data_IF_814462772916
#
_entry.id   IF_814462772916
#
_cell.length_a   1.000
_cell.length_b   1.000
_cell.length_c   1.000
_cell.angle_alpha   90.00
_cell.angle_beta   90.00
_cell.angle_gamma   90.00
#
_symmetry.space_group_name_H-M   'P 1'
#
loop_
_entity.id
_entity.type
_entity.pdbx_description
1 polymer ?
#
# COMPACT_ATOMS: atom_id res chain seq x y z
N UNK A 1 46.20 -12.05 -58.94
CA UNK A 1 46.04 -13.36 -58.78
C UNK A 1 45.57 -12.64 -57.00
N UNK A 2 44.04 -12.03 -56.62
CA UNK A 2 43.63 -11.78 -55.40
C UNK A 2 43.15 -13.18 -54.72
N UNK A 3 43.89 -13.02 -53.79
CA UNK A 3 43.55 -14.25 -52.30
C UNK A 3 42.13 -13.53 -51.86
N UNK A 4 41.16 -14.34 -51.72
CA UNK A 4 40.11 -13.91 -51.19
C UNK A 4 40.13 -14.91 -49.75
N UNK A 5 40.05 -14.44 -48.85
CA UNK A 5 40.20 -14.95 -47.48
C UNK A 5 39.06 -14.85 -46.45
N UNK A 6 38.01 -16.17 -47.01
CA UNK A 6 36.47 -16.17 -46.57
C UNK A 6 36.32 -16.42 -44.66
N UNK A 7 36.18 -16.11 -44.28
CA UNK A 7 36.39 -15.36 -42.44
C UNK A 7 34.98 -16.38 -42.21
N UNK A 8 35.39 -17.37 -41.84
CA UNK A 8 34.14 -18.74 -41.51
C UNK A 8 33.35 -18.29 -39.42
N UNK A 9 32.55 -17.11 -39.57
CA UNK A 9 31.84 -17.03 -38.54
C UNK A 9 31.31 -17.80 -37.50
N UNK A 10 31.82 -18.80 -37.10
CA UNK A 10 30.93 -20.16 -36.24
C UNK A 10 30.06 -19.34 -35.29
N UNK A 11 28.64 -19.62 -35.24
CA UNK A 11 27.73 -19.01 -34.03
C UNK A 11 28.23 -19.36 -33.07
N UNK A 12 28.50 -18.76 -31.74
CA UNK A 12 28.42 -19.53 -30.60
C UNK A 12 27.08 -19.15 -30.13
N UNK A 13 26.73 -20.84 -30.09
CA UNK A 13 24.84 -20.45 -29.52
C UNK A 13 25.32 -20.92 -28.09
N UNK A 14 25.03 -19.70 -27.56
CA UNK A 14 25.10 -19.95 -25.81
C UNK A 14 23.47 -20.49 -25.56
N UNK A 15 23.93 -21.53 -25.46
CA UNK A 15 22.92 -22.61 -24.40
C UNK A 15 22.60 -22.01 -23.18
N UNK A 16 21.38 -21.51 -23.21
CA UNK A 16 20.88 -21.05 -21.59
C UNK A 16 20.67 -22.35 -20.98
N UNK A 17 21.59 -22.81 -19.92
CA UNK A 17 21.40 -24.13 -18.57
C UNK A 17 19.80 -24.07 -18.47
N UNK A 18 18.85 -24.39 -18.95
CA UNK A 18 17.50 -24.47 -18.85
C UNK A 18 17.75 -24.90 -17.06
N UNK A 19 16.99 -24.13 -16.31
CA UNK A 19 16.72 -24.25 -14.77
C UNK A 19 16.58 -25.23 -14.02
N UNK A 20 17.36 -26.00 -13.79
CA UNK A 20 16.74 -27.80 -12.89
C UNK A 20 15.31 -27.17 -12.43
N UNK A 21 14.34 -28.26 -12.65
CA UNK A 21 13.43 -28.45 -11.62
C UNK A 21 13.75 -29.06 -10.62
N UNK A 22 13.56 -28.84 -9.49
CA UNK A 22 13.92 -29.43 -8.48
C UNK A 22 13.27 -31.02 -8.47
N UNK A 23 13.69 -32.02 -7.53
CA UNK A 23 12.56 -32.88 -7.28
C UNK A 23 11.67 -32.60 -6.86
N UNK A 24 10.30 -33.86 -6.79
CA UNK A 24 8.66 -33.19 -7.24
C UNK A 24 8.82 -32.81 -5.04
N UNK A 25 9.32 -33.57 -4.45
CA UNK A 25 9.16 -33.55 -2.66
C UNK A 25 9.28 -32.30 -2.59
N UNK A 26 10.69 -31.40 -2.65
CA UNK A 26 11.13 -30.31 -2.74
C UNK A 26 10.30 -29.16 -3.02
N UNK A 27 10.01 -28.79 -4.67
CA UNK A 27 8.81 -28.33 -5.38
C UNK A 27 7.62 -28.02 -4.78
N UNK A 28 6.97 -29.38 -3.72
CA UNK A 28 6.02 -29.51 -3.20
C UNK A 28 5.99 -28.56 -2.08
N UNK A 29 7.12 -28.30 -1.53
CA UNK A 29 7.43 -27.99 -0.04
C UNK A 29 7.31 -26.22 -0.45
N UNK A 30 7.94 -25.99 -1.46
CA UNK A 30 8.11 -24.45 -1.72
C UNK A 30 7.06 -23.97 -2.58
N UNK A 31 5.89 -24.65 -3.06
CA UNK A 31 5.10 -24.41 -3.71
C UNK A 31 3.48 -24.55 -2.74
N UNK A 32 4.19 -24.86 -1.11
CA UNK A 32 3.14 -25.47 -0.56
C UNK A 32 1.98 -23.99 -0.09
N UNK A 33 0.40 -24.08 0.10
CA UNK A 33 -0.09 -22.91 0.52
C UNK A 33 0.43 -22.45 2.13
N UNK A 34 0.69 -21.01 2.08
CA UNK A 34 0.67 -20.44 3.65
C UNK A 34 -0.48 -20.73 4.41
N UNK A 35 -0.15 -20.81 5.78
CA UNK A 35 -1.19 -21.07 6.60
C UNK A 35 -1.72 -19.84 6.51
N UNK A 36 -3.47 -20.07 6.07
CA UNK A 36 -4.41 -18.89 6.24
C UNK A 36 -4.27 -17.46 6.85
N UNK A 37 -4.38 -16.24 7.10
CA UNK A 37 -4.40 -15.58 8.04
C UNK A 37 -6.30 -15.62 8.66
N UNK A 38 -6.59 -15.51 9.37
CA UNK A 38 -7.59 -15.36 10.45
C UNK A 38 -7.64 -14.34 11.20
N UNK A 39 -8.97 -13.74 11.15
CA UNK A 39 -9.21 -11.87 12.00
C UNK A 39 -10.99 -12.86 12.37
N UNK A 40 -10.96 -12.28 13.30
CA UNK A 40 -12.16 -12.62 14.26
C UNK A 40 -12.54 -10.96 14.49
N UNK A 41 -13.98 -11.23 13.99
CA UNK A 41 -14.91 -9.89 14.20
C UNK A 41 -14.65 -9.47 15.45
N UNK A 42 -15.47 -7.84 15.76
CA UNK A 42 -15.47 -7.58 17.03
C UNK A 42 -16.89 -8.07 17.45
N UNK A 43 -17.86 -8.56 17.26
CA UNK A 43 -18.97 -9.34 17.88
C UNK A 43 -18.32 -10.65 18.42
N UNK A 44 -17.08 -11.40 17.92
CA UNK A 44 -16.61 -12.82 18.44
C UNK A 44 -17.27 -13.96 17.80
N UNK A 45 -18.17 -12.98 17.09
CA UNK A 45 -19.03 -14.45 16.22
C UNK A 45 -18.62 -14.82 15.21
N UNK A 46 -18.33 -14.01 14.14
CA UNK A 46 -18.04 -14.24 12.76
C UNK A 46 -16.25 -14.21 12.71
N UNK A 47 -15.53 -14.90 11.56
CA UNK A 47 -14.15 -14.48 11.33
C UNK A 47 -13.66 -15.05 9.98
N UNK A 48 -13.21 -14.12 9.32
CA UNK A 48 -12.39 -14.14 8.27
C UNK A 48 -10.89 -14.64 7.88
N UNK A 49 -11.24 -15.32 6.90
CA UNK A 49 -10.41 -16.59 6.59
C UNK A 49 -9.58 -15.55 5.18
N UNK A 50 -8.13 -15.53 5.21
CA UNK A 50 -7.58 -15.06 3.76
C UNK A 50 -6.40 -15.68 3.72
N UNK A 51 -6.28 -16.13 2.43
CA UNK A 51 -5.34 -17.12 1.58
C UNK A 51 -4.49 -15.95 0.87
N UNK A 52 -3.18 -16.56 0.90
CA UNK A 52 -2.51 -15.57 0.14
C UNK A 52 -1.36 -16.52 -0.86
N UNK A 53 -0.62 -16.35 -1.99
CA UNK A 53 0.56 -16.77 -2.81
C UNK A 53 1.54 -16.95 -1.75
N UNK A 54 2.25 -18.16 -1.53
CA UNK A 54 3.59 -18.46 -0.86
C UNK A 54 4.82 -17.39 -1.60
N UNK A 55 4.90 -17.46 -2.67
CA UNK A 55 5.55 -16.19 -3.24
C UNK A 55 5.07 -15.41 -3.97
N UNK A 56 5.86 -14.14 -4.13
CA UNK A 56 5.68 -12.92 -4.91
C UNK A 56 5.65 -13.38 -6.66
N UNK A 57 4.88 -12.71 -7.67
CA UNK A 57 4.56 -13.12 -9.33
C UNK A 57 6.22 -12.05 -9.33
N UNK A 58 6.54 -12.83 -10.56
CA UNK A 58 7.69 -12.12 -11.48
C UNK A 58 7.38 -10.18 -11.89
N UNK A 59 6.18 -10.39 -12.26
CA UNK A 59 5.45 -8.79 -12.48
C UNK A 59 5.31 -8.21 -10.93
N UNK A 60 4.91 -9.04 -9.29
CA UNK A 60 5.25 -7.56 -8.63
C UNK A 60 6.58 -7.48 -8.19
N UNK A 61 7.58 -8.40 -8.58
CA UNK A 61 9.19 -8.12 -8.09
C UNK A 61 9.65 -7.02 -8.93
N UNK A 62 9.51 -7.52 -10.52
CA UNK A 62 10.03 -6.27 -11.61
C UNK A 62 8.73 -5.00 -11.39
N UNK A 63 7.96 -4.72 -10.49
CA UNK A 63 6.98 -3.28 -10.73
C UNK A 63 8.25 -2.22 -10.41
N UNK A 64 8.02 -0.98 -10.77
CA UNK A 64 8.27 -0.10 -10.52
C UNK A 64 8.82 0.40 -9.16
N UNK A 65 9.67 0.50 -8.09
CA UNK A 65 9.70 0.99 -7.16
C UNK A 65 10.54 2.27 -6.81
N UNK A 66 9.94 3.42 -6.05
CA UNK A 66 10.55 4.58 -6.08
C UNK A 66 11.29 4.22 -4.56
N UNK A 67 12.10 4.86 -3.82
CA UNK A 67 12.84 4.78 -2.47
C UNK A 67 12.98 6.26 -2.06
N UNK A 68 11.77 6.85 -1.37
CA UNK A 68 12.01 8.21 -0.94
C UNK A 68 11.40 7.92 0.78
N UNK A 69 11.96 9.11 1.63
CA UNK A 69 12.41 8.88 2.67
C UNK A 69 11.67 8.08 3.70
N UNK A 70 12.86 7.13 3.86
CA UNK A 70 13.08 5.65 4.27
C UNK A 70 11.63 4.50 3.85
N UNK A 71 10.89 5.06 2.67
CA UNK A 71 10.12 3.90 2.40
C UNK A 71 10.39 3.58 0.94
N UNK A 72 9.47 2.52 0.54
CA UNK A 72 9.82 1.63 -0.97
C UNK A 72 7.81 2.27 -1.40
N UNK A 73 7.68 2.70 -2.56
CA UNK A 73 6.74 2.62 -2.73
C UNK A 73 6.92 1.73 -4.34
N UNK A 74 4.94 1.51 -4.72
CA UNK A 74 4.74 1.22 -5.86
C UNK A 74 4.14 2.77 -6.16
N UNK A 75 4.38 3.32 -7.83
CA UNK A 75 4.26 4.30 -8.36
C UNK A 75 2.85 4.17 -8.78
N UNK A 76 2.93 3.49 -9.84
CA UNK A 76 1.59 2.85 -10.37
C UNK A 76 0.30 3.10 -9.23
N UNK A 77 0.78 1.81 -7.93
CA UNK A 77 -0.69 1.34 -7.67
C UNK A 77 -0.66 2.82 -6.01
N UNK A 78 0.42 3.42 -6.29
CA UNK A 78 0.27 4.52 -4.67
C UNK A 78 0.42 3.73 -3.31
N UNK A 79 0.86 3.09 -3.63
CA UNK A 79 1.10 1.92 -2.39
C UNK A 79 2.53 1.69 -1.79
N UNK A 80 2.84 1.28 -0.48
CA UNK A 80 3.90 0.71 -0.04
C UNK A 80 4.68 -0.70 -0.92
N UNK A 81 5.83 -0.53 -1.91
CA UNK A 81 6.05 -1.52 -2.52
C UNK A 81 6.22 -3.16 -1.50
N UNK A 82 5.91 -4.21 -2.44
CA UNK A 82 6.08 -6.09 -1.68
C UNK A 82 5.24 -5.48 -0.87
N UNK A 83 3.97 -4.94 -0.41
CA UNK A 83 2.73 -5.37 0.47
C UNK A 83 2.47 -6.55 0.28
N UNK A 84 2.25 -7.57 1.17
CA UNK A 84 1.32 -8.69 1.05
C UNK A 84 -0.04 -8.03 0.66
N UNK A 85 -0.70 -8.90 -0.17
CA UNK A 85 -1.72 -8.92 -0.37
C UNK A 85 -2.53 -10.46 -0.30
N UNK A 86 -3.67 -10.72 -0.25
CA UNK A 86 -4.92 -11.66 -0.31
C UNK A 86 -5.40 -11.68 -1.38
N UNK A 87 -5.32 -13.23 -2.01
CA UNK A 87 -6.23 -13.40 -2.98
C UNK A 87 -7.20 -14.29 -3.13
N UNK A 88 -7.39 -14.49 -1.94
CA UNK A 88 -9.20 -15.06 -1.38
C UNK A 88 -9.58 -14.62 -0.40
N UNK A 89 -10.67 -14.46 0.25
CA UNK A 89 -11.21 -14.23 1.21
C UNK A 89 -12.67 -15.12 1.74
N UNK A 90 -12.91 -15.80 2.79
CA UNK A 90 -14.15 -16.27 3.08
C UNK A 90 -14.54 -16.22 4.61
N UNK A 91 -15.41 -15.75 4.40
CA UNK A 91 -16.36 -15.68 6.03
C UNK A 91 -16.98 -17.05 6.62
N UNK A 92 -16.62 -17.18 7.16
CA UNK A 92 -16.91 -18.13 8.29
C UNK A 92 -17.49 -17.31 9.97
N UNK A 93 -18.20 -18.38 10.18
CA UNK A 93 -18.86 -18.91 11.71
C UNK A 93 -18.89 -19.26 12.77
N UNK A 94 -18.50 -18.77 13.55
CA UNK A 94 -17.72 -20.09 15.38
C UNK A 94 -18.93 -20.63 15.33
N UNK A 95 -19.05 -22.45 15.11
CA UNK A 95 -19.60 -23.39 15.28
C UNK A 95 -20.52 -23.67 14.18
N UNK A 96 -20.29 -23.68 13.02
CA UNK A 96 -20.87 -23.39 12.02
C UNK A 96 -20.14 -24.05 10.63
N UNK A 97 -19.92 -24.89 10.19
CA UNK A 97 -19.44 -25.47 9.31
C UNK A 97 -19.00 -24.45 7.75
N UNK A 98 -20.04 -23.66 7.83
CA UNK A 98 -20.38 -22.86 6.34
C UNK A 98 -19.16 -22.04 6.17
N UNK A 99 -19.02 -22.04 5.47
CA UNK A 99 -17.96 -21.08 4.40
C UNK A 99 -18.35 -20.00 3.60
N UNK A 100 -18.51 -18.45 3.26
CA UNK A 100 -19.48 -17.83 2.65
C UNK A 100 -18.22 -16.85 1.84
N UNK A 101 -17.79 -17.39 0.61
CA UNK A 101 -16.76 -16.21 -0.18
C UNK A 101 -17.51 -14.95 -0.41
N UNK A 102 -16.09 -13.91 -0.56
CA UNK A 102 -16.33 -12.90 -1.36
C UNK A 102 -17.01 -12.63 -2.26
N UNK A 103 -18.29 -11.82 -2.67
CA UNK A 103 -18.48 -11.53 -3.94
C UNK A 103 -18.47 -10.62 -4.47
N UNK A 104 -18.27 -9.70 -5.81
CA UNK A 104 -18.78 -8.67 -7.01
C UNK A 104 -17.02 -8.16 -6.43
N UNK A 105 -16.52 -8.66 -5.93
CA UNK A 105 -14.92 -8.11 -5.93
C UNK A 105 -14.37 -8.58 -7.35
N UNK A 106 -13.76 -7.48 -7.92
CA UNK A 106 -13.35 -7.63 -9.63
C UNK A 106 -12.41 -8.71 -9.93
N UNK A 107 -12.31 -9.66 -11.11
CA UNK A 107 -11.49 -10.59 -11.60
C UNK A 107 -10.07 -10.58 -11.06
N UNK A 108 -9.62 -11.44 -10.35
CA UNK A 108 -7.57 -11.66 -10.18
C UNK A 108 -7.45 -10.25 -9.28
N UNK A 109 -8.77 -9.78 -8.04
CA UNK A 109 -8.49 -8.99 -6.93
C UNK A 109 -7.27 -8.93 -6.52
N UNK A 110 -6.78 -8.32 -5.70
CA UNK A 110 -5.77 -8.38 -4.68
C UNK A 110 -6.45 -7.52 -3.69
N UNK A 111 -6.71 -7.94 -1.99
CA UNK A 111 -7.11 -7.29 -0.89
C UNK A 111 -5.23 -7.13 -0.29
N UNK A 112 -5.10 -5.91 -0.24
CA UNK A 112 -4.13 -5.02 0.27
C UNK A 112 -4.10 -4.54 1.59
N UNK A 113 -5.44 -4.53 2.36
CA UNK A 113 -5.94 -3.77 3.54
C UNK A 113 -7.38 -4.08 3.64
N UNK A 114 -7.53 -4.68 5.26
CA UNK A 114 -9.19 -4.89 5.63
C UNK A 114 -9.12 -4.68 6.94
N UNK A 115 -10.44 -4.03 7.28
CA UNK A 115 -10.94 -3.74 8.48
C UNK A 115 -12.25 -4.05 8.79
N UNK A 116 -13.10 -4.78 9.97
CA UNK A 116 -14.19 -4.70 10.21
C UNK A 116 -14.79 -3.60 10.52
N UNK A 117 -16.13 -3.67 10.64
CA UNK A 117 -16.59 -2.10 11.06
C UNK A 117 -16.40 -2.22 13.33
N UNK A 118 -17.21 -1.61 13.68
CA UNK A 118 -17.08 -1.62 15.15
C UNK A 118 -18.26 -3.09 15.55
N UNK A 119 -19.45 -3.10 14.80
CA UNK A 119 -20.43 -3.36 15.08
C UNK A 119 -20.17 -4.90 14.28
N UNK A 120 -19.06 -5.23 13.78
CA UNK A 120 -18.61 -6.44 12.93
C UNK A 120 -19.94 -6.70 11.79
N UNK A 121 -20.64 -5.72 11.39
CA UNK A 121 -21.69 -6.31 10.36
C UNK A 121 -21.03 -6.22 8.95
N UNK A 122 -20.05 -5.45 9.05
CA UNK A 122 -19.43 -4.98 7.42
C UNK A 122 -17.87 -5.06 7.70
N UNK A 123 -17.51 -4.99 6.39
CA UNK A 123 -15.76 -5.05 6.21
C UNK A 123 -15.65 -4.73 5.18
N UNK A 124 -14.42 -3.43 5.57
CA UNK A 124 -14.21 -2.41 4.39
C UNK A 124 -12.57 -3.03 4.04
N UNK A 125 -12.43 -3.06 2.61
CA UNK A 125 -11.18 -3.50 1.62
C UNK A 125 -10.41 -2.78 0.36
N UNK A 126 -9.09 -2.54 0.82
CA UNK A 126 -8.94 -2.02 0.06
C UNK A 126 -8.31 -3.41 -0.96
N UNK A 127 -9.20 -2.92 -2.23
CA UNK A 127 -8.73 -3.83 -3.39
C UNK A 127 -8.19 -3.58 -4.82
N UNK A 128 -7.37 -3.74 -5.07
CA UNK A 128 -6.99 -3.76 -6.59
C UNK A 128 -7.50 -5.04 -7.68
N UNK A 129 -7.82 -4.65 -9.10
CA UNK A 129 -7.51 -5.62 -10.09
C UNK A 129 -6.71 -5.48 -11.40
N UNK A 130 -5.86 -3.82 -11.17
CA UNK A 130 -4.92 -3.65 -11.86
C UNK A 130 -4.00 -2.37 -11.38
N UNK A 131 -3.91 -1.54 -11.64
CA UNK A 131 -2.40 -0.32 -10.89
C UNK A 131 -3.39 0.53 -10.05
N UNK A 132 -4.69 0.71 -9.92
CA UNK A 132 -4.76 1.10 -8.79
C UNK A 132 -5.86 0.53 -7.78
N UNK A 133 -5.91 0.98 -6.64
CA UNK A 133 -6.43 0.50 -5.26
C UNK A 133 -7.80 1.29 -5.02
N UNK A 134 -9.06 0.71 -4.88
CA UNK A 134 -9.91 1.39 -4.12
C UNK A 134 -10.72 0.47 -3.17
N UNK A 135 -11.62 1.41 -2.61
CA UNK A 135 -12.59 0.91 -1.66
C UNK A 135 -13.18 0.22 -1.70
N UNK A 136 -14.04 -1.01 -1.27
CA UNK A 136 -14.77 -2.02 -1.21
C UNK A 136 -15.42 -1.69 0.22
N UNK A 137 -16.59 -2.36 0.11
CA UNK A 137 -17.37 -2.89 1.26
C UNK A 137 -17.90 -3.82 1.02
N UNK A 138 -17.96 -4.76 2.16
CA UNK A 138 -18.42 -6.42 2.24
C UNK A 138 -19.47 -6.47 3.01
N UNK A 139 -20.69 -6.89 3.35
CA UNK A 139 -21.67 -7.41 3.86
C UNK A 139 -21.55 -8.67 4.65
N UNK A 140 -20.95 -9.03 5.85
CA UNK A 140 -20.75 -10.08 6.78
C UNK A 140 -21.81 -11.68 6.12
N UNK A 141 -22.91 -11.09 6.72
CA UNK A 141 -23.97 -11.97 6.66
C UNK A 141 -23.86 -12.92 4.74
N UNK A 142 -23.39 -11.83 3.96
CA UNK A 142 -24.06 -12.16 2.81
C UNK A 142 -22.87 -12.81 1.60
N UNK A 143 -21.52 -12.03 2.53
CA UNK A 143 -19.95 -11.88 1.62
C UNK A 143 -20.52 -11.00 0.51
N UNK A 144 -21.47 -10.36 0.31
CA UNK A 144 -21.67 -9.70 -1.24
C UNK A 144 -21.38 -8.21 -1.19
N UNK A 145 -20.16 -7.62 -1.64
CA UNK A 145 -19.03 -6.29 -2.16
C UNK A 145 -19.59 -5.66 -2.69
N UNK A 146 -19.52 -4.45 -2.84
CA UNK A 146 -19.09 -3.48 -3.98
C UNK A 146 -18.15 -2.06 -3.38
N UNK A 147 -18.15 -1.82 -4.87
CA UNK A 147 -16.96 -0.51 -4.69
C UNK A 147 -17.86 0.67 -3.66
N UNK A 148 -17.17 1.20 -2.93
CA UNK A 148 -17.55 1.96 -2.08
C UNK A 148 -16.98 3.20 -2.49
N UNK A 149 -15.60 3.37 -3.06
CA UNK A 149 -15.48 4.74 -3.26
C UNK A 149 -14.74 4.51 -4.61
N UNK A 150 -15.08 5.41 -6.06
CA UNK A 150 -13.70 5.31 -6.93
C UNK A 150 -12.46 6.60 -6.91
N UNK A 151 -12.34 7.10 -6.35
CA UNK A 151 -11.09 7.54 -6.21
C UNK A 151 -10.04 6.54 -5.67
N UNK A 152 -9.04 6.41 -6.38
CA UNK A 152 -7.95 5.35 -5.97
C UNK A 152 -7.41 6.22 -4.02
N UNK A 153 -7.35 4.88 -3.60
CA UNK A 153 -6.66 4.99 -2.19
C UNK A 153 -5.27 5.19 -2.12
N UNK A 154 -5.03 5.89 -1.41
CA UNK A 154 -3.09 6.44 -1.24
C UNK A 154 -2.89 5.28 0.51
N UNK A 155 -2.13 4.22 -0.56
CA UNK A 155 -1.75 3.16 0.96
C UNK A 155 -0.18 3.26 1.01
N UNK A 156 0.72 5.00 0.90
CA UNK A 156 1.92 5.21 0.97
C UNK A 156 2.40 5.05 2.68
N UNK A 157 1.34 5.91 3.25
CA UNK A 157 1.28 5.63 4.83
C UNK A 157 0.25 5.38 5.51
N UNK A 158 0.57 4.41 6.87
CA UNK A 158 -0.08 4.10 7.23
C UNK A 158 -1.37 3.04 7.11
N UNK A 159 -2.59 3.01 8.00
CA UNK A 159 -3.97 2.45 7.27
C UNK A 159 -4.88 3.47 5.81
N UNK A 160 -5.09 2.85 4.71
CA UNK A 160 -5.72 3.57 3.77
C UNK A 160 -6.92 4.64 4.46
N UNK A 161 -7.62 3.46 5.28
CA UNK A 161 -8.98 4.20 5.87
C UNK A 161 -9.23 3.29 7.42
N UNK A 162 -9.93 4.11 7.97
CA UNK A 162 -10.54 3.98 9.41
C UNK A 162 -12.49 3.63 9.58
N UNK A 163 -12.86 2.99 10.48
CA UNK A 163 -14.22 3.29 10.80
C UNK A 163 -14.42 4.46 12.23
N UNK A 164 -15.42 4.70 11.23
CA UNK A 164 -15.86 5.71 12.69
C UNK A 164 -16.77 4.84 13.86
N UNK A 165 -17.02 5.34 14.72
CA UNK A 165 -17.55 4.41 15.64
C UNK A 165 -18.92 3.98 15.58
N UNK A 166 -19.71 4.69 14.72
CA UNK A 166 -20.87 4.40 14.63
C UNK A 166 -21.30 3.38 13.79
N UNK A 167 -20.15 2.53 12.79
CA UNK A 167 -19.95 1.59 11.93
C UNK A 167 -21.01 2.24 10.64
N UNK A 168 -21.14 3.22 10.77
CA UNK A 168 -21.65 3.69 9.25
C UNK A 168 -21.19 4.98 8.24
N UNK A 169 -20.06 4.82 8.77
CA UNK A 169 -18.67 6.04 7.79
C UNK A 169 -17.80 5.53 8.01
N UNK A 170 -16.83 5.87 7.36
CA UNK A 170 -15.40 5.55 7.28
C UNK A 170 -14.70 7.23 6.89
N UNK A 171 -13.76 7.38 7.36
CA UNK A 171 -12.36 8.18 7.13
C UNK A 171 -10.86 7.55 5.98
N UNK A 172 -11.10 7.69 5.01
CA UNK A 172 -10.38 7.35 3.92
C UNK A 172 -9.01 8.57 3.64
N UNK A 173 -8.03 7.84 3.39
CA UNK A 173 -7.15 8.43 2.40
C UNK A 173 -7.26 8.16 0.95
N UNK A 174 -7.51 9.26 -0.30
CA UNK A 174 -7.51 8.81 -1.30
C UNK A 174 -6.23 9.94 -2.17
N UNK A 175 -5.94 9.34 -3.44
CA UNK A 175 -4.99 10.32 -4.33
C UNK A 175 -5.78 11.54 -4.49
N UNK A 176 -4.86 12.67 -4.35
CA UNK A 176 -6.09 13.50 -5.37
C UNK A 176 -6.32 13.51 -6.05
N UNK A 177 -7.63 13.63 -6.92
CA UNK A 177 -8.16 13.90 -8.45
C UNK A 177 -7.37 14.52 -9.15
N UNK A 178 -7.07 15.87 -8.93
CA UNK A 178 -5.78 17.08 -9.72
C UNK A 178 -4.86 16.89 -9.07
N UNK A 179 -4.30 15.57 -9.23
CA UNK A 179 -2.60 15.72 -8.62
C UNK A 179 -1.91 16.52 -9.52
N UNK A 180 -2.04 16.51 -11.24
CA UNK A 180 -1.33 16.76 -11.98
C UNK A 180 -0.36 15.59 -12.75
N UNK A 181 1.07 15.70 -12.97
CA UNK A 181 2.34 14.99 -13.76
C UNK A 181 2.74 14.85 -12.50
N UNK A 182 4.03 13.31 -12.38
CA UNK A 182 4.84 13.38 -11.38
C UNK A 182 5.78 14.55 -11.53
N UNK A 183 6.83 14.75 -10.88
CA UNK A 183 7.90 15.72 -10.97
C UNK A 183 8.78 14.82 -11.82
N UNK A 184 9.48 15.25 -13.13
CA UNK A 184 10.64 14.85 -13.63
C UNK A 184 11.84 15.50 -13.16
N UNK A 185 12.85 14.46 -13.15
CA UNK A 185 14.62 15.03 -12.85
C UNK A 185 14.84 15.75 -13.46
N UNK A 186 15.05 17.14 -13.20
CA UNK A 186 16.03 18.36 -14.23
C UNK A 186 17.28 17.46 -15.01
N UNK A 187 17.33 18.33 -16.21
CA UNK A 187 18.63 17.86 -16.72
C UNK A 187 19.83 18.66 -15.93
N UNK A 188 20.35 19.38 -14.98
CA UNK A 188 21.29 19.76 -14.24
C UNK A 188 21.22 19.27 -12.67
N UNK A 189 22.51 18.60 -12.10
CA UNK A 189 22.28 17.82 -10.92
C UNK A 189 22.52 18.88 -10.17
N UNK A 190 21.75 18.36 -9.42
CA UNK A 190 21.44 19.65 -8.07
C UNK A 190 23.24 19.40 -7.23
N UNK A 191 23.41 20.50 -6.72
CA UNK A 191 25.04 20.68 -6.44
C UNK A 191 24.99 19.25 -4.75
N UNK A 192 26.22 19.08 -4.71
CA UNK A 192 26.30 18.50 -3.62
C UNK A 192 25.33 18.49 -2.33
N UNK A 193 24.48 17.58 -1.92
CA UNK A 193 24.04 17.76 -0.40
C UNK A 193 24.91 17.52 0.26
N UNK A 194 25.80 18.62 1.68
CA UNK A 194 26.55 18.40 2.57
C UNK A 194 25.80 18.38 4.20
N UNK A 195 26.28 17.42 4.47
CA UNK A 195 25.67 17.10 6.25
C UNK A 195 26.77 17.48 6.89
N UNK A 196 26.99 18.86 7.56
CA UNK A 196 27.85 18.75 8.64
C UNK A 196 27.84 18.34 10.10
N UNK A 197 28.04 17.68 10.67
CA UNK A 197 27.70 16.98 12.15
C UNK A 197 28.30 18.07 13.54
N UNK A 198 28.19 19.18 13.06
CA UNK A 198 28.87 20.59 14.11
C UNK A 198 29.40 19.39 15.49
N UNK A 199 30.06 18.42 15.53
CA UNK A 199 30.91 17.91 16.60
C UNK A 199 30.05 16.94 17.46
N UNK A 200 28.84 16.74 17.37
CA UNK A 200 28.01 15.95 17.90
C UNK A 200 27.83 14.32 17.70
N UNK A 201 29.02 13.86 18.57
CA UNK A 201 28.68 12.26 18.15
C UNK A 201 27.71 11.59 18.51
N UNK A 202 26.56 11.30 17.25
CA UNK A 202 25.49 10.49 16.91
C UNK A 202 25.43 9.13 16.88
N UNK A 203 24.89 8.28 17.39
CA UNK A 203 25.37 6.58 17.15
C UNK A 203 24.89 6.48 15.85
N UNK A 204 25.67 5.95 14.90
CA UNK A 204 25.90 5.97 13.66
C UNK A 204 24.71 4.97 13.51
N UNK A 205 23.45 4.90 13.27
CA UNK A 205 22.32 4.31 12.43
C UNK A 205 22.44 4.57 10.97
N UNK A 206 22.56 3.40 10.28
CA UNK A 206 22.13 3.57 8.98
C UNK A 206 20.76 3.65 8.60
N UNK A 207 20.24 4.74 8.17
CA UNK A 207 18.79 4.00 7.39
C UNK A 207 19.16 3.99 5.47
N UNK A 208 18.14 3.27 4.75
CA UNK A 208 18.16 3.19 3.50
C UNK A 208 17.15 4.23 2.85
N UNK A 209 16.72 4.26 2.01
CA UNK A 209 15.86 5.04 1.19
C UNK A 209 15.60 6.24 1.56
N UNK A 210 16.27 7.17 2.24
CA UNK A 210 15.98 8.80 2.79
C UNK A 210 16.20 9.13 1.13
N UNK A 211 15.38 10.93 1.56
CA UNK A 211 15.73 12.03 0.93
C UNK A 211 17.26 12.03 0.86
N UNK A 212 17.15 12.31 -0.74
CA UNK A 212 18.91 13.08 -1.48
C UNK A 212 18.66 14.32 -1.93
N UNK A 213 17.37 14.84 -2.30
CA UNK A 213 17.68 15.95 -3.39
C UNK A 213 16.41 16.57 -2.91
N UNK A 214 16.01 17.98 -3.72
CA UNK A 214 14.90 18.51 -3.62
C UNK A 214 13.76 17.89 -4.55
N UNK A 215 13.91 17.51 -5.66
CA UNK A 215 13.76 16.26 -6.57
C UNK A 215 12.70 14.98 -5.69
N UNK A 216 13.48 14.49 -4.83
CA UNK A 216 12.86 13.50 -3.57
C UNK A 216 11.79 13.91 -2.74
N UNK A 217 12.18 15.29 -2.24
CA UNK A 217 11.09 15.58 -1.89
C UNK A 217 10.17 16.43 -2.48
N UNK A 218 9.84 16.47 -3.83
CA UNK A 218 8.69 17.01 -4.79
C UNK A 218 8.32 15.44 -5.09
N UNK A 219 8.63 14.63 -5.43
CA UNK A 219 8.07 13.00 -5.54
C UNK A 219 7.52 12.91 -4.09
N UNK A 220 7.81 12.63 -3.10
CA UNK A 220 7.66 12.85 -1.91
C UNK A 220 6.38 13.15 -1.76
N UNK A 221 6.49 14.79 -1.78
CA UNK A 221 5.07 15.24 -1.74
C UNK A 221 4.11 15.10 -2.66
N UNK A 222 4.17 14.27 -3.94
CA UNK A 222 4.04 14.06 -5.15
C UNK A 222 3.05 13.18 -4.48
N UNK A 223 3.06 11.87 -4.04
CA UNK A 223 3.13 10.43 -3.95
C UNK A 223 1.82 10.46 -2.34
N UNK A 224 3.05 11.28 -1.73
CA UNK A 224 2.15 10.86 -0.74
C UNK A 224 0.94 11.65 0.04
N UNK A 225 0.69 12.97 -0.87
CA UNK A 225 -0.29 13.76 -0.03
C UNK A 225 -1.34 12.77 -0.66
N UNK A 226 -2.59 12.96 0.58
CA UNK A 226 -3.70 12.60 0.18
C UNK A 226 -4.48 13.59 0.65
N UNK A 227 -6.00 13.14 -0.49
CA UNK A 227 -7.18 14.00 0.27
C UNK A 227 -7.97 13.04 1.30
N UNK A 228 -8.15 13.50 2.25
CA UNK A 228 -9.23 12.72 3.47
C UNK A 228 -10.77 13.04 3.29
N UNK A 229 -10.99 12.12 3.07
CA UNK A 229 -12.95 11.56 2.56
C UNK A 229 -13.45 10.85 3.74
N UNK A 230 -14.35 11.74 4.36
CA UNK A 230 -15.50 11.18 5.37
C UNK A 230 -16.78 10.47 4.25
N UNK A 231 -16.75 8.91 4.25
CA UNK A 231 -18.05 8.47 3.43
C UNK A 231 -18.62 7.46 4.34
N UNK A 232 -19.91 7.49 3.87
CA UNK A 232 -21.23 6.72 4.57
C UNK A 232 -20.63 5.25 3.66
N UNK A 233 -21.22 4.54 4.23
CA UNK A 233 -21.65 2.99 3.75
C UNK A 233 -22.52 3.18 2.13
N UNK A 234 -23.42 4.33 2.66
CA UNK A 234 -24.35 4.27 1.46
C UNK A 234 -23.97 5.40 0.49
N UNK A 235 -22.34 5.69 0.18
CA UNK A 235 -21.56 6.50 -0.58
C UNK A 235 -21.81 7.87 -0.39
N UNK A 236 -22.61 8.34 0.40
CA UNK A 236 -22.18 9.96 0.62
C UNK A 236 -20.70 10.52 1.24
N UNK A 237 -20.33 11.15 0.52
CA UNK A 237 -19.28 11.78 0.73
C UNK A 237 -18.63 13.32 1.40
N UNK A 238 -18.09 13.63 2.15
CA UNK A 238 -17.60 14.84 2.20
C UNK A 238 -15.95 15.02 2.00
N UNK A 239 -15.84 15.93 1.97
CA UNK A 239 -14.14 16.05 1.71
C UNK A 239 -13.57 16.92 3.38
N UNK A 240 -12.60 16.27 4.09
CA UNK A 240 -12.27 16.78 5.38
C UNK A 240 -10.43 17.27 5.39
N UNK A 241 -10.49 18.52 5.70
CA UNK A 241 -9.42 19.72 5.26
C UNK A 241 -8.88 19.80 4.41
N UNK A 242 -7.58 20.22 4.49
CA UNK A 242 -6.54 20.66 3.00
C UNK A 242 -6.19 19.06 2.80
N UNK A 243 -5.55 18.81 1.22
CA UNK A 243 -4.44 18.13 1.06
C UNK A 243 -3.48 18.06 2.22
N UNK A 244 -2.53 16.58 2.48
CA UNK A 244 -1.70 16.91 3.00
C UNK A 244 -1.04 15.02 3.06
N UNK A 245 0.48 15.32 3.63
CA UNK A 245 0.96 13.87 4.24
C UNK A 245 0.42 13.44 5.54
N UNK A 246 -0.81 12.56 4.93
CA UNK A 246 -1.42 11.74 6.27
C UNK A 246 -0.45 10.50 7.05
N UNK A 247 -0.23 10.64 7.85
CA UNK A 247 0.38 9.50 8.29
C UNK A 247 -0.22 8.44 9.50
N UNK A 248 -1.31 9.21 9.97
CA UNK A 248 -2.39 8.70 11.15
C UNK A 248 -3.76 9.43 11.04
N UNK A 249 -4.51 8.55 11.05
CA UNK A 249 -5.94 9.15 11.42
C UNK A 249 -6.66 8.47 12.39
N UNK A 250 -7.01 8.76 13.96
CA UNK A 250 -7.41 8.20 14.72
C UNK A 250 -9.21 8.96 15.07
N UNK A 251 -10.50 8.32 14.48
CA UNK A 251 -11.15 9.54 15.20
C UNK A 251 -11.42 8.56 17.02
N UNK A 252 -12.29 9.52 17.22
CA UNK A 252 -12.57 9.44 18.90
C UNK A 252 -13.62 8.51 19.18
N UNK A 253 -13.86 7.54 20.22
CA UNK A 253 -14.60 6.75 20.41
C UNK A 253 -16.13 7.44 20.66
N UNK A 254 -16.32 8.77 20.64
CA UNK A 254 -17.56 9.34 20.81
C UNK A 254 -18.09 9.95 19.54
N UNK A 255 -16.92 9.73 18.36
CA UNK A 255 -17.33 9.91 17.31
C UNK A 255 -17.36 11.57 16.51
N UNK A 256 -17.09 12.67 17.76
CA UNK A 256 -17.01 14.08 17.81
C UNK A 256 -15.85 14.54 17.34
N UNK A 257 -14.86 13.69 17.45
CA UNK A 257 -13.36 14.37 16.93
C UNK A 257 -12.58 13.55 16.24
N UNK A 258 -11.47 13.75 15.21
CA UNK A 258 -10.67 13.05 14.67
C UNK A 258 -9.43 13.85 14.26
N UNK A 259 -8.37 12.53 15.35
CA UNK A 259 -7.41 13.17 14.92
C UNK A 259 -6.03 12.71 14.05
N UNK A 260 -5.86 13.76 13.28
CA UNK A 260 -5.05 13.35 12.08
C UNK A 260 -3.75 14.11 12.16
N UNK A 261 -2.53 13.03 12.14
CA UNK A 261 -1.22 13.25 11.87
C UNK A 261 -0.93 13.65 10.77
N UNK A 262 -0.23 14.76 10.88
CA UNK A 262 0.20 15.40 9.54
C UNK A 262 2.08 15.35 9.08
N UNK A 263 2.29 14.99 8.51
CA UNK A 263 4.00 15.30 8.44
C UNK A 263 4.53 16.85 7.22
N UNK A 264 5.23 17.40 7.63
CA UNK A 264 5.41 19.03 6.68
C UNK A 264 6.69 19.16 6.81
N UNK A 265 7.06 20.12 5.89
CA UNK A 265 8.63 20.34 5.64
C UNK A 265 8.65 21.60 7.13
N UNK A 266 9.97 21.51 7.35
CA UNK A 266 11.09 20.73 6.34
C UNK A 266 11.74 19.11 6.78
N UNK A 267 11.12 18.51 5.63
CA UNK A 267 11.57 17.03 5.47
C UNK A 267 13.40 16.91 6.10
N UNK A 268 13.24 16.13 6.82
CA UNK A 268 14.92 14.87 7.53
C UNK A 268 15.33 14.54 5.74
N UNK A 269 16.44 14.56 5.85
CA UNK A 269 17.91 13.76 5.07
C UNK A 269 18.36 12.70 5.73
N UNK A 270 18.58 12.70 7.17
CA UNK A 270 18.93 11.70 7.71
C UNK A 270 18.67 10.80 8.74
N UNK A 271 17.31 10.60 8.52
CA UNK A 271 16.94 9.68 9.13
C UNK A 271 14.73 9.68 8.42
N UNK A 272 14.59 8.73 8.79
CA UNK A 272 13.24 8.24 7.84
C UNK A 272 12.13 9.84 8.22
N UNK A 273 11.74 9.95 6.86
CA UNK A 273 10.63 11.09 7.65
C UNK A 273 9.76 11.48 8.51
N UNK A 274 9.59 9.48 8.76
CA UNK A 274 8.13 9.80 9.50
C UNK A 274 8.95 8.99 10.78
N UNK A 275 9.96 9.42 11.16
CA UNK A 275 10.65 9.56 12.73
C UNK A 275 10.64 10.85 13.51
N UNK A 276 10.57 12.07 12.26
CA UNK A 276 10.68 13.35 12.83
C UNK A 276 9.41 14.12 12.54
N UNK A 277 9.23 15.36 13.30
CA UNK A 277 8.00 16.15 13.66
C UNK A 277 7.34 15.60 13.74
N UNK A 278 6.04 15.44 14.85
CA UNK A 278 4.79 15.12 14.97
C UNK A 278 4.19 16.36 15.57
N UNK A 279 3.63 17.40 14.96
CA UNK A 279 2.89 17.72 15.08
C UNK A 279 1.31 17.63 15.02
N UNK A 280 1.08 17.57 16.06
CA UNK A 280 -0.47 17.23 16.91
C UNK A 280 -1.48 18.72 16.47
N UNK A 281 -2.03 18.92 15.00
CA UNK A 281 -2.96 19.68 14.46
C UNK A 281 -4.52 19.20 15.38
N UNK A 282 -5.06 19.36 16.40
CA UNK A 282 -6.42 19.28 16.67
C UNK A 282 -7.32 20.24 15.85
N UNK A 283 -7.86 19.20 15.15
CA UNK A 283 -9.01 20.14 14.06
C UNK A 283 -10.38 19.42 14.80
N UNK A 284 -11.40 20.26 15.67
CA UNK A 284 -12.75 20.51 16.13
C UNK A 284 -13.36 20.15 14.58
N UNK A 285 -13.78 18.96 14.40
CA UNK A 285 -15.09 18.51 13.44
C UNK A 285 -16.45 19.19 13.74
N UNK A 286 -16.63 20.65 12.90
CA UNK A 286 -17.69 20.71 13.07
C UNK A 286 -18.72 20.54 12.01
#
# INVERSE_FOLDING_TARGET
>A
MKKITLALSIPIIILASEYKIPPKAIADIVDAPLTPTMSLSPNKIDYLILSRSSLPSIEELSAPELRLAGVRINPAMNARSRRTSYTEAKLHQIGQSRSIPLKGLPNNAKIHSFSWSPDGKSIALAVSSNAEIHLYIANVKTGKSKMLLRSPLNLTYGAPFVWRSDSQSLIVKSVLERRGIAPKRGMKPSGPTTQENLGKIAPARTYQDLLQSSYDEALFDFYFTSQIIDISIKGKKKLIGKPGIVKRIDPSPDGNYTMIQIIHKPYSYIVPVSYTHLTLPTSRSV
#
